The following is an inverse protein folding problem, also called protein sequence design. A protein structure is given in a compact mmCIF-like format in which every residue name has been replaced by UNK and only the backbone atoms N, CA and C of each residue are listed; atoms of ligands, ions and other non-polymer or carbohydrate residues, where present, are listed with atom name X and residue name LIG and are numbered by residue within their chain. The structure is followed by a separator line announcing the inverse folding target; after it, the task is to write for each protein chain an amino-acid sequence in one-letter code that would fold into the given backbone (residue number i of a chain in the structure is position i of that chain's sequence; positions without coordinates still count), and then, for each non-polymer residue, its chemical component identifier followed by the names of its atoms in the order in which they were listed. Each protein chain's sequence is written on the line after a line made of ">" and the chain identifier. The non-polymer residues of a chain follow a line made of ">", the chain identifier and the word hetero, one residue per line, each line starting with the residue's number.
data_IF_836793336162
#
_entry.id   IF_836793336162
#
_cell.length_a   1.000
_cell.length_b   1.000
_cell.length_c   1.000
_cell.angle_alpha   90.00
_cell.angle_beta   90.00
_cell.angle_gamma   90.00
#
_symmetry.space_group_name_H-M   'P 1'
#
loop_
_entity.id
_entity.type
_entity.pdbx_description
1 polymer ?
#
# COMPACT_ATOMS: atom_id res chain seq x y z
N UNK A 1 -20.23 10.83 17.08
CA UNK A 1 -20.02 9.64 17.85
C UNK A 1 -18.47 9.22 16.99
N UNK A 2 -17.14 9.19 17.12
CA UNK A 2 -16.15 8.69 15.92
C UNK A 2 -16.34 6.95 16.17
N UNK A 3 -16.52 6.50 14.95
CA UNK A 3 -16.77 5.42 14.29
C UNK A 3 -15.76 4.25 14.73
N UNK A 4 -15.23 3.41 15.83
CA UNK A 4 -14.41 2.46 16.41
C UNK A 4 -14.45 1.04 15.72
N UNK A 5 -13.07 1.08 15.09
CA UNK A 5 -12.92 -0.20 14.26
C UNK A 5 -12.74 -1.47 15.16
N UNK A 6 -14.02 -2.48 15.26
CA UNK A 6 -13.77 -3.48 16.28
C UNK A 6 -11.77 -4.17 16.16
N UNK A 7 -11.66 -5.02 16.78
CA UNK A 7 -10.36 -5.70 16.77
C UNK A 7 -10.45 -6.92 16.52
N UNK A 8 -10.71 -7.85 15.89
CA UNK A 8 -11.38 -9.04 15.04
C UNK A 8 -10.01 -10.26 16.41
N UNK A 9 -10.69 -10.83 16.09
CA UNK A 9 -10.10 -12.04 17.08
C UNK A 9 -9.95 -13.43 16.51
N UNK A 10 -8.68 -14.08 16.28
CA UNK A 10 -7.95 -15.14 15.51
C UNK A 10 -9.66 -16.41 16.13
N UNK A 11 -9.23 -16.52 17.73
CA UNK A 11 -9.76 -17.34 18.44
C UNK A 11 -11.36 -17.70 18.34
N UNK A 12 -12.34 -16.51 17.83
CA UNK A 12 -13.26 -16.49 17.65
C UNK A 12 -13.83 -15.52 16.43
N UNK A 13 -13.48 -16.30 15.66
CA UNK A 13 -13.78 -15.66 13.96
C UNK A 13 -15.24 -15.73 14.18
N UNK A 14 -15.93 -16.24 14.99
CA UNK A 14 -17.60 -16.36 14.56
C UNK A 14 -18.45 -15.05 15.08
N UNK A 15 -17.79 -14.59 15.94
CA UNK A 15 -18.36 -12.88 16.31
C UNK A 15 -17.75 -11.88 15.43
N UNK A 16 -16.77 -12.25 14.40
CA UNK A 16 -15.79 -11.32 14.09
C UNK A 16 -16.49 -10.73 12.82
N UNK A 17 -16.51 -9.06 12.74
CA UNK A 17 -17.54 -8.32 11.86
C UNK A 17 -16.04 -7.77 11.26
N UNK A 18 -16.51 -7.56 10.49
CA UNK A 18 -15.74 -6.90 8.78
C UNK A 18 -16.61 -5.55 8.25
N UNK A 19 -15.75 -4.24 8.50
CA UNK A 19 -15.68 -3.48 7.88
C UNK A 19 -14.80 -2.47 7.09
N UNK A 20 -15.16 -2.59 5.86
CA UNK A 20 -14.17 -1.63 4.61
C UNK A 20 -13.25 -0.88 5.15
N UNK A 21 -13.53 0.23 5.65
CA UNK A 21 -12.71 0.99 6.70
C UNK A 21 -11.66 1.07 7.81
N UNK A 22 -11.93 -0.92 8.23
CA UNK A 22 -11.50 -1.22 9.13
C UNK A 22 -10.62 -2.35 8.65
N UNK A 23 -10.43 -2.38 7.04
CA UNK A 23 -9.77 -3.75 6.57
C UNK A 23 -8.11 -3.88 6.60
N UNK A 24 -7.47 -2.50 6.97
CA UNK A 24 -5.93 -2.32 7.71
C UNK A 24 -5.45 -3.24 9.09
N UNK A 25 -6.84 -3.90 9.64
CA UNK A 25 -6.52 -4.56 11.06
C UNK A 25 -6.47 -5.67 10.47
N UNK A 26 -6.68 -6.25 9.60
CA UNK A 26 -6.37 -7.48 9.26
C UNK A 26 -5.56 -7.51 7.32
N UNK A 27 -5.83 -6.42 6.70
CA UNK A 27 -5.42 -6.96 5.38
C UNK A 27 -4.34 -5.37 5.73
N UNK A 28 -3.07 -5.30 6.35
CA UNK A 28 -2.37 -4.35 6.62
C UNK A 28 -1.66 -3.75 5.27
N UNK A 29 -1.83 -2.88 4.80
CA UNK A 29 -1.06 -2.39 3.84
C UNK A 29 0.53 -2.22 3.36
N UNK A 30 1.08 -2.21 4.76
CA UNK A 30 2.45 -2.44 4.76
C UNK A 30 2.99 -3.62 5.56
N UNK A 31 3.60 -4.52 5.43
CA UNK A 31 4.02 -5.37 6.17
C UNK A 31 5.40 -5.19 6.49
N UNK A 32 5.94 -5.43 7.89
CA UNK A 32 7.71 -5.41 7.84
C UNK A 32 7.74 -6.82 7.88
N UNK A 33 7.29 -7.65 8.21
CA UNK A 33 7.78 -9.02 7.53
C UNK A 33 6.01 -10.06 7.44
N UNK A 34 6.39 -11.25 6.74
CA UNK A 34 5.24 -12.03 6.18
C UNK A 34 5.36 -13.29 7.34
N UNK A 35 4.09 -13.78 7.87
CA UNK A 35 3.77 -14.89 9.11
C UNK A 35 3.17 -15.86 8.41
N UNK A 36 2.22 -15.65 7.57
CA UNK A 36 1.90 -16.84 7.16
C UNK A 36 1.83 -17.64 5.69
N UNK A 37 3.50 -17.00 5.21
CA UNK A 37 3.77 -17.33 3.73
C UNK A 37 4.44 -18.75 4.52
N UNK A 38 3.90 -19.79 4.03
CA UNK A 38 4.90 -21.28 4.05
C UNK A 38 5.32 -21.52 3.46
N UNK A 39 6.27 -22.84 3.63
CA UNK A 39 7.62 -23.06 2.57
C UNK A 39 6.08 -23.67 0.50
N UNK A 40 5.17 -24.04 1.49
CA UNK A 40 4.56 -24.97 0.23
C UNK A 40 4.04 -23.92 -1.08
N UNK A 41 3.83 -22.40 -0.14
CA UNK A 41 3.70 -21.33 -1.39
C UNK A 41 4.98 -20.53 -1.98
N UNK A 42 5.81 -20.64 -0.88
CA UNK A 42 7.09 -19.96 -1.70
C UNK A 42 7.53 -20.83 -2.61
N UNK A 43 7.32 -21.77 -3.01
CA UNK A 43 7.94 -22.81 -4.35
C UNK A 43 7.47 -22.64 -5.23
N UNK A 44 6.34 -21.81 -5.46
CA UNK A 44 5.52 -21.34 -6.33
C UNK A 44 5.93 -19.79 -6.72
N UNK A 45 5.90 -19.12 -5.50
CA UNK A 45 6.31 -18.02 -5.64
C UNK A 45 7.86 -17.54 -6.02
N UNK A 46 8.76 -18.30 -6.08
CA UNK A 46 10.03 -18.27 -6.13
C UNK A 46 10.24 -18.68 -7.65
N UNK A 47 9.67 -19.33 -8.18
CA UNK A 47 9.31 -19.64 -10.11
C UNK A 47 8.79 -17.99 -10.58
N UNK A 48 8.53 -17.28 -9.63
CA UNK A 48 8.01 -16.40 -10.24
C UNK A 48 9.22 -14.99 -10.88
N UNK A 49 9.48 -14.77 -12.53
CA UNK A 49 10.81 -14.01 -12.20
C UNK A 49 10.38 -12.45 -11.86
N UNK A 50 9.21 -11.90 -12.13
CA UNK A 50 8.62 -10.71 -12.33
C UNK A 50 8.41 -10.25 -10.65
N UNK A 51 9.14 -9.16 -10.17
CA UNK A 51 9.52 -8.78 -8.84
C UNK A 51 8.24 -8.21 -8.07
N UNK A 52 7.38 -7.37 -9.19
CA UNK A 52 6.04 -7.13 -8.70
C UNK A 52 4.99 -7.87 -8.57
N UNK A 53 5.58 -9.02 -9.31
CA UNK A 53 3.88 -10.28 -9.20
C UNK A 53 4.44 -11.14 -8.20
N UNK A 54 6.14 -11.06 -7.74
CA UNK A 54 6.50 -11.58 -7.12
C UNK A 54 5.75 -11.09 -5.43
N UNK A 55 5.68 -10.38 -5.32
CA UNK A 55 5.29 -9.56 -4.13
C UNK A 55 4.21 -9.13 -3.84
N UNK A 56 2.89 -9.54 -5.02
CA UNK A 56 1.73 -9.41 -4.80
C UNK A 56 1.55 -10.54 -4.40
N UNK A 57 2.20 -11.50 -5.08
CA UNK A 57 2.16 -13.00 -4.71
C UNK A 57 2.03 -13.69 -3.03
N UNK A 58 3.10 -12.39 -2.68
CA UNK A 58 3.38 -12.85 -1.16
C UNK A 58 1.93 -11.98 -0.20
N UNK A 59 1.53 -10.96 -0.60
CA UNK A 59 0.27 -10.42 0.02
C UNK A 59 -0.66 -11.52 -0.30
N UNK A 60 -1.07 -11.67 -1.79
CA UNK A 60 -1.85 -12.84 -1.62
C UNK A 60 -2.61 -14.39 -0.76
N UNK A 61 -1.21 -14.66 -0.27
CA UNK A 61 -0.98 -15.91 -0.24
C UNK A 61 -1.24 -15.01 1.86
N UNK A 62 -0.74 -13.84 1.95
CA UNK A 62 -0.96 -13.71 3.56
C UNK A 62 -2.41 -12.94 3.93
N UNK A 63 -2.50 -12.51 3.19
CA UNK A 63 -4.41 -12.19 3.25
C UNK A 63 -5.15 -12.79 2.94
N UNK A 64 -5.23 -14.02 2.42
CA UNK A 64 -6.25 -14.92 2.31
C UNK A 64 -6.00 -16.10 3.38
N UNK A 65 -4.76 -16.02 4.10
CA UNK A 65 -4.57 -16.69 5.07
C UNK A 65 -5.15 -16.33 6.50
N UNK A 66 -5.20 -14.88 6.69
CA UNK A 66 -5.88 -13.74 7.17
C UNK A 66 -7.34 -13.68 7.37
N UNK A 67 -7.53 -13.57 5.98
CA UNK A 67 -9.38 -13.52 5.62
C UNK A 67 -9.39 -14.70 6.71
N UNK A 68 -9.19 -15.90 5.57
CA UNK A 68 -9.40 -17.35 6.46
C UNK A 68 -9.57 -17.49 8.48
N UNK A 69 -8.40 -16.96 8.75
CA UNK A 69 -7.91 -17.42 10.15
C UNK A 69 -8.99 -16.23 11.15
N UNK A 70 -9.54 -15.08 10.32
CA UNK A 70 -10.34 -13.99 11.12
C UNK A 70 -11.78 -14.25 10.42
N UNK A 71 -12.42 -14.29 9.47
CA UNK A 71 -13.75 -14.24 8.94
C UNK A 71 -14.35 -15.63 8.63
N UNK A 72 -13.89 -16.98 8.02
CA UNK A 72 -14.20 -18.55 8.01
C UNK A 72 -15.62 -18.63 7.97
N UNK A 73 -15.43 -18.45 9.60
CA UNK A 73 -16.95 -18.97 10.63
C UNK A 73 -17.59 -17.15 10.64
N UNK A 74 -17.60 -16.04 10.70
CA UNK A 74 -17.90 -14.89 10.62
C UNK A 74 -19.25 -14.97 10.12
N UNK A 75 -20.60 -14.23 10.66
CA UNK A 75 -21.77 -14.30 9.56
C UNK A 75 -21.69 -14.32 8.20
N UNK A 76 -22.47 -14.69 7.43
CA UNK A 76 -22.19 -14.92 6.11
C UNK A 76 -22.20 -13.11 5.38
N UNK A 77 -22.65 -12.20 6.15
CA UNK A 77 -21.97 -10.91 5.39
C UNK A 77 -21.14 -10.45 5.64
N UNK A 78 -20.88 -10.69 7.06
CA UNK A 78 -19.05 -9.99 7.22
C UNK A 78 -17.82 -11.24 6.65
N UNK A 79 -17.98 -12.10 6.32
CA UNK A 79 -17.24 -12.87 5.59
C UNK A 79 -17.25 -12.70 4.35
N UNK A 80 -18.41 -12.32 3.30
CA UNK A 80 -18.83 -11.95 2.09
C UNK A 80 -17.82 -10.93 1.74
N UNK A 81 -18.16 -9.92 2.79
CA UNK A 81 -17.60 -8.69 2.26
C UNK A 81 -15.98 -8.66 3.14
N UNK A 82 -15.26 -9.51 3.96
CA UNK A 82 -13.66 -9.47 3.70
C UNK A 82 -13.38 -10.21 2.18
N UNK A 83 -13.98 -11.56 1.73
CA UNK A 83 -13.72 -11.65 0.77
C UNK A 83 -13.41 -10.70 -0.54
N UNK A 84 -15.04 -10.17 -0.76
CA UNK A 84 -15.13 -9.20 -1.72
C UNK A 84 -13.98 -7.85 -1.54
N UNK A 85 -13.53 -7.50 -0.24
CA UNK A 85 -12.44 -6.76 0.10
C UNK A 85 -11.10 -7.04 -0.50
N UNK A 86 -10.62 -8.52 -0.36
CA UNK A 86 -9.79 -9.11 -0.69
C UNK A 86 -9.90 -9.44 -2.00
N UNK A 87 -10.66 -9.52 -2.45
CA UNK A 87 -10.81 -9.82 -4.55
C UNK A 87 -10.89 -8.13 -5.05
N UNK A 88 -11.49 -7.22 -4.20
CA UNK A 88 -11.27 -6.05 -5.52
C UNK A 88 -9.77 -5.35 -5.06
N UNK A 89 -8.85 -5.60 -3.86
CA UNK A 89 -7.45 -5.45 -3.69
C UNK A 89 -6.93 -6.13 -5.00
N UNK A 90 -6.83 -7.48 -5.26
CA UNK A 90 -6.41 -8.44 -6.19
C UNK A 90 -6.78 -7.57 -7.68
N UNK A 91 -7.90 -7.32 -7.99
CA UNK A 91 -8.32 -6.38 -9.01
C UNK A 91 -7.27 -5.29 -9.08
N UNK A 92 -7.52 -4.42 -8.30
CA UNK A 92 -6.44 -3.22 -8.29
C UNK A 92 -5.36 -3.74 -8.52
N UNK A 93 -4.42 -4.88 -8.27
CA UNK A 93 -3.31 -4.88 -8.44
C UNK A 93 -2.86 -5.51 -9.64
N UNK A 94 -3.81 -6.27 -10.20
CA UNK A 94 -4.49 -6.75 -11.58
C UNK A 94 -4.37 -5.57 -12.73
N UNK A 95 -5.08 -4.69 -12.46
CA UNK A 95 -5.08 -3.75 -13.23
C UNK A 95 -4.12 -2.91 -13.47
N UNK A 96 -3.20 -2.44 -12.35
CA UNK A 96 -1.95 -1.77 -12.19
C UNK A 96 -0.66 -2.24 -12.70
N UNK A 97 -0.64 -4.08 -12.74
CA UNK A 97 0.19 -4.71 -13.39
C UNK A 97 -0.22 -5.01 -15.05
N UNK A 98 -1.28 -5.14 -15.17
CA UNK A 98 -1.60 -5.36 -16.70
C UNK A 98 -1.57 -4.40 -17.29
N UNK A 99 -1.68 -2.61 -17.00
CA UNK A 99 -2.36 -1.31 -17.44
C UNK A 99 -3.71 -1.85 -17.93
N UNK A 100 -4.50 -1.76 -17.36
CA UNK A 100 -6.01 -2.31 -17.72
C UNK A 100 -6.49 -3.24 -18.67
N UNK A 101 -5.45 -4.40 -18.41
CA UNK A 101 -5.26 -5.56 -19.40
C UNK A 101 -4.64 -5.20 -21.02
N UNK A 102 -4.52 -4.37 -21.25
CA UNK A 102 -3.83 -3.30 -22.52
C UNK A 102 -2.17 -3.97 -22.53
N UNK A 103 -1.37 -5.05 -21.43
CA UNK A 103 -0.15 -5.52 -21.43
C UNK A 103 -0.91 -6.94 -21.71
N UNK A 104 -0.62 -7.61 -22.82
CA UNK A 104 -1.61 -8.94 -23.06
C UNK A 104 0.02 -9.75 -22.31
N UNK A 105 1.26 -9.83 -22.47
CA UNK A 105 2.17 -10.76 -21.85
C UNK A 105 2.02 -10.48 -20.72
N UNK A 106 2.15 -9.51 -19.52
CA UNK A 106 1.49 -9.58 -18.15
C UNK A 106 0.37 -9.95 -17.89
N UNK A 107 -0.85 -9.58 -18.84
CA UNK A 107 -1.97 -10.49 -18.66
C UNK A 107 -2.04 -11.57 -18.48
N UNK A 108 -1.29 -12.33 -19.32
CA UNK A 108 -0.74 -13.77 -19.73
C UNK A 108 -0.57 -14.24 -18.19
N UNK A 109 0.96 -13.98 -18.06
CA UNK A 109 1.78 -14.11 -16.42
C UNK A 109 1.37 -13.93 -15.66
N UNK A 110 -0.06 -12.53 -15.22
CA UNK A 110 -0.86 -12.75 -14.23
C UNK A 110 -1.42 -13.91 -13.86
N UNK A 111 -2.84 -14.05 -15.19
CA UNK A 111 -3.42 -15.46 -15.19
C UNK A 111 -2.47 -16.74 -15.00
N UNK A 112 -1.49 -17.33 -15.88
CA UNK A 112 -0.72 -18.21 -15.32
C UNK A 112 0.05 -18.38 -13.45
N UNK A 113 0.37 -17.38 -13.28
CA UNK A 113 0.85 -17.34 -11.70
C UNK A 113 -0.08 -17.01 -10.57
N UNK A 114 -0.74 -15.66 -11.02
CA UNK A 114 -1.32 -15.64 -9.97
C UNK A 114 -3.12 -16.32 -9.97
N UNK A 115 -3.96 -16.81 -11.16
CA UNK A 115 -4.66 -17.38 -10.99
C UNK A 115 -4.18 -19.21 -10.74
N UNK A 116 -3.27 -19.46 -10.92
CA UNK A 116 -2.59 -20.82 -10.04
C UNK A 116 -2.20 -20.88 -8.42
N UNK A 117 -1.78 -19.36 -7.56
CA UNK A 117 -1.67 -19.33 -6.74
C UNK A 117 -3.10 -19.29 -6.21
N UNK A 118 -3.81 -18.67 -6.36
CA UNK A 118 -5.36 -18.46 -5.93
C UNK A 118 -6.06 -19.66 -6.08
N UNK A 119 -5.99 -20.68 -6.83
CA UNK A 119 -6.89 -22.29 -7.32
C UNK A 119 -6.14 -23.19 -6.07
N UNK A 120 -4.63 -22.92 -6.13
CA UNK A 120 -4.21 -23.45 -4.55
C UNK A 120 -4.94 -23.10 -3.29
N UNK A 121 -4.84 -22.07 -3.19
CA UNK A 121 -5.39 -21.17 -1.74
C UNK A 121 -6.49 -21.78 -1.86
N UNK A 122 -7.59 -22.17 -2.58
CA UNK A 122 -9.08 -22.24 -2.56
C UNK A 122 -9.17 -23.80 -2.07
N UNK A 123 -8.25 -24.75 -2.60
CA UNK A 123 -8.29 -26.17 -2.20
C UNK A 123 -7.91 -26.34 -1.43
N UNK A 124 -6.71 -25.41 -0.96
CA UNK A 124 -6.11 -25.79 0.58
C UNK A 124 -7.09 -25.63 1.88
N UNK A 125 -7.60 -24.64 1.47
CA UNK A 125 -8.74 -24.19 2.90
C UNK A 125 -10.01 -24.40 2.38
N UNK A 126 -10.53 -25.06 1.16
CA UNK A 126 -11.46 -25.98 1.58
C UNK A 126 -11.66 -27.23 2.24
N UNK A 127 -10.56 -27.83 2.46
CA UNK A 127 -10.63 -29.21 3.30
C UNK A 127 -10.83 -28.77 4.83
N UNK A 128 -10.97 -27.15 5.11
CA UNK A 128 -11.02 -27.12 6.38
C UNK A 128 -12.08 -26.46 6.71
N UNK A 129 -13.27 -26.39 5.52
CA UNK A 129 -14.45 -26.06 5.77
C UNK A 129 -15.41 -26.66 6.14
N UNK A 130 -16.00 -27.27 6.81
CA UNK A 130 -17.38 -27.49 7.69
C UNK A 130 -18.69 -27.54 6.16
N UNK A 131 -18.66 -26.75 5.27
CA UNK A 131 -19.74 -26.79 4.36
C UNK A 131 -19.02 -27.32 3.00
N UNK A 132 -17.57 -27.54 2.85
CA UNK A 132 -16.91 -27.95 1.85
C UNK A 132 -16.67 -27.05 0.95
N UNK A 133 -16.73 -25.60 0.82
CA UNK A 133 -17.14 -24.49 0.04
C UNK A 133 -15.94 -23.91 0.81
N UNK A 134 -14.54 -22.73 -0.16
CA UNK A 134 -13.73 -22.21 0.78
C UNK A 134 -14.09 -20.75 0.74
N UNK A 135 -13.38 -20.23 1.69
CA UNK A 135 -14.43 -19.03 2.43
C UNK A 135 -14.52 -17.59 1.80
N UNK A 136 -13.66 -17.93 0.72
CA UNK A 136 -13.23 -17.10 -0.69
C UNK A 136 -12.83 -17.68 -2.00
N UNK A 137 -13.51 -17.27 -3.13
CA UNK A 137 -13.85 -18.03 -4.46
C UNK A 137 -13.73 -17.32 -5.49
N UNK A 138 -14.04 -16.13 -5.45
CA UNK A 138 -14.51 -15.21 -6.87
C UNK A 138 -13.40 -14.26 -6.83
N UNK A 139 -12.37 -14.71 -7.65
CA UNK A 139 -11.41 -13.45 -8.25
C UNK A 139 -11.79 -12.87 -9.44
N UNK A 140 -12.40 -13.20 -10.45
CA UNK A 140 -13.14 -13.07 -11.79
C UNK A 140 -13.42 -11.41 -11.80
N UNK A 141 -13.14 -11.08 -10.93
CA UNK A 141 -13.55 -9.54 -11.36
C UNK A 141 -13.13 -8.99 -12.69
N UNK A 142 -14.12 -8.56 -13.52
CA UNK A 142 -13.93 -7.68 -14.91
C UNK A 142 -14.17 -6.68 -15.24
N UNK A 143 -13.31 -5.44 -14.02
CA UNK A 143 -13.03 -4.14 -14.54
C UNK A 143 -12.29 -4.33 -14.92
N UNK A 144 -12.01 -2.90 -16.28
CA UNK A 144 -10.91 -2.78 -17.26
C UNK A 144 -10.91 -0.91 -16.52
N UNK A 145 -9.66 -0.58 -16.63
CA UNK A 145 -9.49 1.06 -16.51
C UNK A 145 -9.36 1.52 -18.16
N UNK A 146 -10.41 2.49 -18.20
CA UNK A 146 -10.35 3.45 -19.26
C UNK A 146 -9.52 4.41 -19.17
N UNK A 147 -8.39 4.71 -19.68
CA UNK A 147 -7.43 5.83 -19.88
C UNK A 147 -7.49 6.32 -20.91
N UNK A 148 -7.37 7.74 -20.49
CA UNK A 148 -7.74 9.20 -21.44
C UNK A 148 -6.53 9.27 -22.63
N UNK A 149 -7.39 9.43 -23.95
CA UNK A 149 -6.74 9.03 -24.91
C UNK A 149 -5.62 9.74 -25.02
N UNK A 150 -5.19 10.78 -25.05
CA UNK A 150 -3.95 11.30 -24.68
C UNK A 150 -3.03 11.26 -24.47
N UNK A 151 -3.39 9.77 -23.46
CA UNK A 151 -1.84 9.23 -23.00
C UNK A 151 -1.05 8.24 -24.25
N UNK A 152 0.32 8.41 -24.34
CA UNK A 152 0.99 7.38 -24.98
C UNK A 152 0.35 6.20 -24.78
N UNK A 153 0.42 5.18 -25.70
CA UNK A 153 0.60 3.89 -25.28
C UNK A 153 1.47 3.48 -24.47
N UNK A 154 1.25 2.10 -23.54
CA UNK A 154 2.15 2.08 -22.83
C UNK A 154 3.48 0.88 -23.04
N UNK A 155 4.47 1.24 -22.73
CA UNK A 155 5.19 0.12 -23.10
C UNK A 155 5.74 -0.79 -22.51
N UNK A 156 5.08 -1.95 -22.77
CA UNK A 156 4.87 -3.47 -21.93
C UNK A 156 6.04 -4.12 -22.02
N UNK A 157 7.29 -3.65 -22.65
CA UNK A 157 8.11 -4.45 -22.53
C UNK A 157 9.36 -4.32 -22.21
N UNK A 158 9.69 -2.59 -21.25
CA UNK A 158 10.60 -2.22 -20.63
C UNK A 158 10.89 -3.09 -19.75
N UNK A 159 12.05 -4.04 -19.37
CA UNK A 159 13.07 -4.19 -18.65
C UNK A 159 13.39 -3.20 -18.37
N UNK A 160 13.38 -2.92 -17.18
CA UNK A 160 14.67 -1.89 -16.61
C UNK A 160 15.97 -2.31 -17.05
N UNK A 161 16.79 -1.67 -18.03
CA UNK A 161 18.00 -1.45 -18.46
C UNK A 161 19.05 -2.18 -17.66
N UNK A 162 19.03 -3.68 -17.91
CA UNK A 162 20.31 -3.80 -17.41
C UNK A 162 21.17 -3.18 -18.22
N UNK A 163 21.49 -1.90 -16.90
CA UNK A 163 23.03 -1.39 -16.95
C UNK A 163 24.00 -2.12 -17.09
N UNK A 164 24.49 -2.72 -17.99
CA UNK A 164 25.87 -3.98 -17.67
C UNK A 164 26.51 -3.35 -16.62
N UNK A 165 26.57 -3.78 -15.75
CA UNK A 165 27.44 -3.34 -14.73
C UNK A 165 28.84 -2.69 -15.46
N UNK A 166 29.12 -1.42 -15.57
CA UNK A 166 30.15 -0.57 -15.97
C UNK A 166 31.52 -1.69 -16.30
N UNK A 167 31.93 -2.11 -16.74
CA UNK A 167 33.43 -3.02 -16.92
C UNK A 167 34.07 -2.56 -15.79
N UNK A 168 34.35 -3.45 -14.78
CA UNK A 168 35.34 -2.88 -13.54
C UNK A 168 36.55 -2.40 -14.28
N UNK A 169 37.01 -1.19 -14.07
CA UNK A 169 37.94 -0.71 -14.62
C UNK A 169 38.78 -1.03 -13.40
N UNK A 170 40.02 -1.65 -13.26
CA UNK A 170 41.30 -2.25 -12.36
C UNK A 170 41.58 -0.34 -11.28
N UNK A 171 41.65 -0.73 -10.48
CA UNK A 171 42.27 0.70 -9.58
C UNK A 171 43.77 0.82 -10.78
N UNK A 172 44.02 1.78 -11.00
CA UNK A 172 45.59 2.75 -11.15
C UNK A 172 45.66 2.13 -10.03
N UNK A 173 46.94 1.36 -9.66
CA UNK A 173 48.16 0.90 -8.54
C UNK A 173 48.69 2.45 -8.74
N UNK A 174 48.55 3.61 -8.21
CA UNK A 174 49.30 4.79 -7.72
C UNK A 174 49.83 4.26 -6.27
N UNK A 175 50.99 3.76 -6.45
CA UNK A 175 51.84 3.70 -4.90
C UNK A 175 52.44 5.22 -5.22
N UNK A 176 51.40 6.16 -4.74
CA UNK A 176 51.97 7.16 -3.96
C UNK A 176 52.17 7.34 -1.98
N UNK A 177 53.33 6.90 -1.54
CA UNK A 177 53.62 7.13 -0.06
C UNK A 177 53.23 8.52 0.25
N UNK A 178 51.62 8.64 0.99
CA UNK A 178 51.44 10.10 2.06
C UNK A 178 52.52 9.76 3.06
N UNK A 179 53.42 10.87 3.31
CA UNK A 179 53.82 11.34 4.08
C UNK A 179 53.43 12.48 5.03
N UNK A 180 52.85 11.83 5.95
CA UNK A 180 52.06 13.37 6.62
C UNK A 180 53.46 14.23 7.49
N UNK A 181 53.74 15.16 6.59
CA UNK A 181 54.30 16.28 7.72
C UNK A 181 53.45 16.88 8.77
N UNK A 182 53.76 16.48 9.92
CA UNK A 182 53.50 17.22 10.82
C UNK A 182 54.26 18.23 10.85
N UNK A 183 53.24 19.25 11.00
CA UNK A 183 53.23 20.62 11.37
C UNK A 183 52.76 21.79 12.00
N UNK A 184 52.51 22.06 13.53
CA UNK A 184 52.70 23.28 14.04
C UNK A 184 51.23 23.98 14.16
N UNK A 185 51.24 24.32 15.43
CA UNK A 185 49.51 25.21 15.57
C UNK A 185 49.07 26.54 14.47
N UNK A 186 48.08 26.50 14.31
CA UNK A 186 47.66 27.84 13.33
C UNK A 186 46.23 28.42 13.57
N UNK A 187 46.72 29.75 14.19
CA UNK A 187 45.68 30.36 14.94
C UNK A 187 44.43 30.59 14.33
N UNK A 188 43.45 30.23 14.74
CA UNK A 188 41.88 30.26 14.56
C UNK A 188 41.29 31.48 13.84
N UNK A 189 41.04 31.65 12.66
CA UNK A 189 40.49 32.78 12.25
C UNK A 189 38.75 32.98 12.73
N UNK A 190 38.71 34.18 13.17
CA UNK A 190 37.45 34.41 13.63
C UNK A 190 36.63 34.32 12.66
N UNK A 191 35.12 33.61 12.71
CA UNK A 191 34.15 33.76 12.09
C UNK A 191 32.89 34.54 12.43
N UNK A 192 32.19 35.20 11.14
CA UNK A 192 31.29 35.86 11.57
C UNK A 192 30.12 35.55 12.22
N UNK A 193 30.00 36.73 12.92
CA UNK A 193 28.50 35.86 13.95
C UNK A 193 27.65 36.02 13.33
N UNK A 194 26.71 34.89 13.13
CA UNK A 194 25.33 34.82 12.63
C UNK A 194 24.24 35.40 13.52
N UNK A 195 23.40 35.95 13.03
CA UNK A 195 21.99 36.38 14.01
C UNK A 195 21.60 35.64 14.82
N UNK A 196 21.01 35.29 16.18
CA UNK A 196 20.44 34.58 16.78
C UNK A 196 19.54 34.03 16.36
N UNK A 197 19.16 32.64 16.15
CA UNK A 197 17.50 32.00 15.83
C UNK A 197 16.27 32.49 16.53
N UNK A 198 15.44 32.82 16.06
CA UNK A 198 14.22 33.32 16.44
C UNK A 198 13.31 32.61 17.16
N UNK A 199 13.30 32.36 18.16
CA UNK A 199 12.82 31.39 18.97
C UNK A 199 11.02 31.47 18.34
N UNK A 200 10.23 30.88 17.34
CA UNK A 200 9.11 30.75 17.09
C UNK A 200 8.04 29.90 17.98
N UNK A 201 8.34 30.52 19.43
CA UNK A 201 7.70 29.93 20.82
C UNK A 201 6.84 31.18 21.35
N UNK A 202 6.50 31.97 20.82
CA UNK A 202 6.02 33.51 21.54
C UNK A 202 5.57 33.86 20.64
N UNK A 203 3.88 33.64 20.05
CA UNK A 203 2.83 34.22 19.24
C UNK A 203 1.55 33.80 19.71
N UNK A 204 1.14 33.10 20.55
CA UNK A 204 -0.19 32.72 21.35
C UNK A 204 -0.82 33.81 22.14
N UNK A 205 -1.07 35.38 22.06
CA UNK A 205 -1.68 36.59 22.65
C UNK A 205 -2.07 37.60 21.58
N UNK A 206 -3.18 37.37 21.36
CA UNK A 206 -4.66 38.67 20.92
C UNK A 206 -4.77 38.59 18.99
N UNK A 207 -5.51 38.11 18.61
CA UNK A 207 -6.38 38.34 17.55
C UNK A 207 -7.67 37.92 17.71
N UNK A 208 -8.63 37.49 19.17
CA UNK A 208 -9.90 37.73 19.26
C UNK A 208 -10.37 39.44 18.60
N UNK A 209 -10.94 39.48 17.93
CA UNK A 209 -11.68 40.32 17.41
C UNK A 209 -12.52 40.55 16.01
N UNK A 210 -12.42 39.81 15.04
CA UNK A 210 -13.18 39.82 13.67
C UNK A 210 -13.52 38.59 13.74
N UNK A 211 -14.86 37.79 14.29
CA UNK A 211 -15.02 36.65 13.88
C UNK A 211 -16.70 36.25 14.41
N UNK A 212 -17.22 38.23 15.26
CA UNK A 212 -18.76 37.93 15.15
C UNK A 212 -19.31 38.99 14.64
N UNK A 213 -18.38 39.64 14.02
CA UNK A 213 -19.51 40.99 12.88
C UNK A 213 -19.68 40.01 11.64
N UNK A 214 -18.75 39.24 11.25
CA UNK A 214 -19.22 38.42 9.69
C UNK A 214 -20.80 37.60 10.08
N UNK A 215 -20.81 37.19 10.95
CA UNK A 215 -22.36 36.34 11.65
C UNK A 215 -23.59 37.19 11.55
N UNK A 216 -23.43 38.27 12.00
CA UNK A 216 -24.63 39.30 12.03
C UNK A 216 -25.35 39.87 10.78
N UNK A 217 -24.01 40.15 9.85
CA UNK A 217 -24.13 40.78 8.22
C UNK A 217 -25.41 39.91 7.69
N UNK A 218 -24.76 38.61 7.56
CA UNK A 218 -24.98 37.42 6.74
C UNK A 218 -26.93 37.34 6.94
N UNK A 219 -26.71 37.29 8.50
CA UNK A 219 -27.89 36.88 8.90
C UNK A 219 -29.28 37.74 8.58
N UNK A 220 -28.74 39.35 8.46
CA UNK A 220 -29.27 40.54 8.19
C UNK A 220 -29.65 40.63 6.59
N UNK A 221 -28.74 40.26 5.77
CA UNK A 221 -28.93 40.07 4.43
C UNK A 221 -30.05 38.84 4.27
N UNK A 222 -30.04 37.69 4.81
CA UNK A 222 -30.63 36.90 4.85
C UNK A 222 -32.08 36.87 5.30
N UNK A 223 -31.94 37.71 6.29
CA UNK A 223 -33.59 38.36 6.82
C UNK A 223 -34.49 39.16 6.19
N UNK A 224 -33.41 39.44 5.20
CA UNK A 224 -34.23 40.96 4.03
C UNK A 224 -34.68 40.21 2.73
N UNK A 225 -34.12 39.22 2.41
CA UNK A 225 -34.36 38.34 1.04
C UNK A 225 -35.40 37.47 1.41
N UNK A 226 -35.54 36.63 3.03
CA UNK A 226 -36.86 35.79 2.75
C UNK A 226 -38.33 36.06 3.13
N UNK A 227 -37.80 37.92 4.00
CA UNK A 227 -39.13 38.19 5.23
C UNK A 227 -39.59 39.89 4.22
N UNK A 228 -39.33 39.92 2.78
CA UNK A 228 -39.87 40.63 1.94
C UNK A 228 -40.38 39.75 0.81
N UNK A 229 -41.46 39.42 0.71
CA UNK A 229 -42.90 38.60 -0.46
C UNK A 229 -44.13 39.17 0.60
#
# INVERSE_FOLDING_TARGET
>A
MAFECPTPKKTDSKNNKFYVDCSSKVFEQFLSHFYNVENEYLSHINQISDPILKYVSLYLVQYYIDGYKYYHNSDSTHRTEACRYLNRWLLEKKDLFTYGGKCEKKLYLWENKIGTLWKRLISDYKKFSNSGNAWCFDYNLTLKTNFPDVLTSPNCEERISQESSSTYVPPLTVTEKCECLQNADHEIPSQAVQPPETDRTKNLVVTSGFTAFGTLGTLLVLYKVFYKL
#
